data_IF_832025728392
#
_entry.id   IF_832025728392
#
_cell.length_a   1.000
_cell.length_b   1.000
_cell.length_c   1.000
_cell.angle_alpha   90.00
_cell.angle_beta   90.00
_cell.angle_gamma   90.00
#
_symmetry.space_group_name_H-M   'P 1'
#
loop_
_entity.id
_entity.type
_entity.pdbx_description
1 polymer ?
#
# COMPACT_ATOMS: atom_id res chain seq x y z
N UNK A 1 -8.32 -0.55 -24.98
CA UNK A 1 -9.78 -0.15 -25.40
C UNK A 1 -9.68 1.21 -25.05
N UNK A 2 -11.03 1.96 -25.97
CA UNK A 2 -11.52 3.40 -25.34
C UNK A 2 -12.09 3.12 -24.06
N UNK A 3 -11.18 4.04 -23.56
CA UNK A 3 -12.24 4.92 -21.91
C UNK A 3 -13.79 5.04 -22.48
N UNK A 4 -14.50 4.57 -22.25
CA UNK A 4 -16.15 4.79 -21.94
C UNK A 4 -16.42 5.86 -20.94
N UNK A 5 -17.89 6.45 -21.01
CA UNK A 5 -18.45 7.36 -20.63
C UNK A 5 -18.81 6.29 -18.93
N UNK A 6 -19.09 5.05 -19.17
CA UNK A 6 -19.31 4.39 -18.00
C UNK A 6 -17.91 4.32 -17.19
N UNK A 7 -16.67 3.85 -17.98
CA UNK A 7 -15.40 3.37 -16.91
C UNK A 7 -15.21 4.79 -16.40
N UNK A 8 -15.57 6.29 -16.90
CA UNK A 8 -15.41 6.65 -16.02
C UNK A 8 -16.03 6.99 -14.70
N UNK A 9 -17.64 7.33 -14.49
CA UNK A 9 -18.61 6.58 -13.47
C UNK A 9 -17.87 5.74 -12.41
N UNK A 10 -17.90 4.54 -12.97
CA UNK A 10 -16.98 3.45 -12.69
C UNK A 10 -15.95 3.72 -11.72
N UNK A 11 -15.08 4.57 -12.30
CA UNK A 11 -13.58 4.76 -11.65
C UNK A 11 -14.21 6.13 -10.41
N UNK A 12 -14.67 7.26 -11.25
CA UNK A 12 -15.28 8.09 -10.52
C UNK A 12 -16.02 7.66 -8.96
N UNK A 13 -16.61 6.87 -8.82
CA UNK A 13 -17.73 6.43 -7.80
C UNK A 13 -16.54 5.37 -6.85
N UNK A 14 -15.35 5.08 -7.51
CA UNK A 14 -14.51 4.42 -6.42
C UNK A 14 -13.42 5.44 -5.96
N UNK A 15 -13.42 6.11 -6.40
CA UNK A 15 -12.66 7.53 -5.71
C UNK A 15 -13.53 8.03 -4.46
N UNK A 16 -14.83 8.23 -5.00
CA UNK A 16 -15.75 8.96 -4.64
C UNK A 16 -15.93 7.82 -2.85
N UNK A 17 -16.11 6.76 -3.14
CA UNK A 17 -16.17 5.64 -2.06
C UNK A 17 -15.10 5.84 -0.75
N UNK A 18 -14.03 5.84 -1.62
CA UNK A 18 -12.48 5.62 -1.03
C UNK A 18 -12.40 7.08 -0.23
N UNK A 19 -12.61 8.27 -0.93
CA UNK A 19 -13.77 9.78 0.04
C UNK A 19 -13.73 9.27 1.13
N UNK A 20 -14.79 9.07 1.12
CA UNK A 20 -16.15 8.81 2.06
C UNK A 20 -15.48 7.94 3.31
N UNK A 21 -14.95 7.26 2.90
CA UNK A 21 -14.09 5.89 3.99
C UNK A 21 -13.43 6.76 4.58
N UNK A 22 -12.28 7.26 3.78
CA UNK A 22 -11.18 7.40 4.49
C UNK A 22 -11.41 8.98 5.59
N UNK A 23 -12.34 9.84 4.96
CA UNK A 23 -12.78 10.80 6.02
C UNK A 23 -13.57 10.52 7.43
N UNK A 24 -14.17 9.50 7.01
CA UNK A 24 -15.24 8.65 8.26
C UNK A 24 -14.19 8.06 8.98
N UNK A 25 -13.15 7.67 8.81
CA UNK A 25 -12.10 6.44 8.95
C UNK A 25 -11.08 7.59 10.04
N UNK A 26 -10.88 8.93 8.96
CA UNK A 26 -9.93 9.93 9.60
C UNK A 26 -10.68 10.40 10.69
N UNK A 27 -11.81 11.22 10.90
CA UNK A 27 -12.62 11.28 12.11
C UNK A 27 -12.93 10.73 13.09
N UNK A 28 -13.04 9.39 12.82
CA UNK A 28 -13.00 8.16 14.15
C UNK A 28 -11.67 7.86 14.84
N UNK A 29 -10.44 7.96 13.97
CA UNK A 29 -9.14 7.76 14.66
C UNK A 29 -9.26 8.86 15.38
N UNK A 30 -9.30 10.23 14.97
CA UNK A 30 -9.18 11.58 16.14
C UNK A 30 -10.03 11.63 16.95
N UNK A 31 -11.29 10.99 16.89
CA UNK A 31 -12.56 10.67 18.06
C UNK A 31 -11.90 10.13 18.89
N UNK A 32 -11.25 8.48 18.56
CA UNK A 32 -10.52 7.96 19.39
C UNK A 32 -9.04 7.70 19.97
N UNK A 33 -8.38 8.55 19.78
CA UNK A 33 -6.85 9.15 19.89
C UNK A 33 -6.81 9.50 21.42
N UNK A 34 -6.31 9.31 22.20
CA UNK A 34 -5.79 9.53 23.69
C UNK A 34 -5.47 10.79 23.54
N UNK A 35 -6.05 11.55 24.58
CA UNK A 35 -5.54 13.26 24.40
C UNK A 35 -4.01 13.12 24.80
N UNK A 36 -3.46 14.54 24.09
CA UNK A 36 -1.89 14.59 24.28
C UNK A 36 -1.33 14.19 25.56
N UNK A 37 -1.99 14.64 26.68
CA UNK A 37 -1.74 15.15 27.83
C UNK A 37 -1.33 13.65 28.47
N UNK A 38 -1.93 12.55 28.07
CA UNK A 38 -1.75 11.03 28.57
C UNK A 38 -0.97 10.39 28.03
N UNK A 39 -0.48 10.75 26.69
CA UNK A 39 0.47 10.21 25.96
C UNK A 39 2.11 10.52 26.71
N UNK A 40 2.38 9.65 27.38
CA UNK A 40 3.92 10.16 28.01
C UNK A 40 5.17 9.96 27.50
N UNK A 41 4.48 9.27 25.77
CA UNK A 41 5.40 8.21 25.21
C UNK A 41 6.45 9.72 24.61
N UNK A 42 7.43 10.07 24.05
CA UNK A 42 8.21 10.40 23.31
C UNK A 42 9.16 10.20 22.20
N UNK A 43 9.38 10.79 21.13
CA UNK A 43 10.61 10.44 19.98
C UNK A 43 11.55 10.90 20.56
N UNK A 44 12.61 10.10 20.18
CA UNK A 44 14.01 10.52 21.01
C UNK A 44 15.01 10.04 19.68
N UNK A 45 16.36 10.70 20.06
CA UNK A 45 17.31 10.44 19.08
C UNK A 45 18.32 10.05 20.26
N UNK A 46 19.25 8.77 19.57
CA UNK A 46 20.32 8.44 20.20
C UNK A 46 21.54 9.32 20.33
N UNK A 47 22.20 9.71 21.37
CA UNK A 47 23.83 9.91 21.49
C UNK A 47 25.05 9.41 21.95
N UNK A 48 25.71 8.82 21.52
CA UNK A 48 26.87 7.61 21.76
C UNK A 48 27.89 8.58 22.58
N UNK A 49 28.09 8.59 23.88
CA UNK A 49 29.10 9.68 24.54
C UNK A 49 30.23 8.31 25.15
N UNK A 50 31.34 8.54 24.02
CA UNK A 50 32.57 7.77 24.35
C UNK A 50 33.03 8.24 25.39
N UNK A 51 33.80 7.43 26.76
CA UNK A 51 34.19 8.00 28.42
C UNK A 51 35.37 6.39 28.48
N UNK A 52 36.51 7.26 28.73
CA UNK A 52 36.91 6.54 29.48
C UNK A 52 37.13 6.27 30.96
N UNK A 53 37.09 5.49 31.55
CA UNK A 53 36.87 5.51 33.17
C UNK A 53 38.53 5.55 33.75
N UNK A 54 38.37 6.81 34.34
CA UNK A 54 39.74 7.07 34.66
C UNK A 54 39.70 6.58 35.89
N UNK A 55 39.79 5.23 36.24
CA UNK A 55 40.38 4.48 37.52
C UNK A 55 40.13 2.98 37.48
N UNK A 56 40.12 2.46 36.31
CA UNK A 56 39.81 1.15 35.91
C UNK A 56 41.27 0.95 35.33
N UNK A 57 41.84 -0.06 36.20
CA UNK A 57 43.43 -0.41 35.30
C UNK A 57 43.54 -1.01 34.11
N UNK A 58 43.03 -1.25 33.46
CA UNK A 58 42.27 -1.86 31.64
C UNK A 58 42.05 -0.79 30.90
N UNK A 59 42.02 0.27 31.28
CA UNK A 59 41.46 1.60 30.39
C UNK A 59 41.15 1.35 29.05
N UNK A 60 39.62 0.64 29.53
CA UNK A 60 38.51 0.12 28.52
C UNK A 60 37.93 1.30 28.25
N UNK A 61 37.32 1.84 26.74
CA UNK A 61 36.74 2.56 26.61
C UNK A 61 35.14 1.81 26.90
N UNK A 62 34.65 2.50 27.65
CA UNK A 62 33.07 2.52 28.10
C UNK A 62 32.35 3.76 26.97
N UNK A 63 30.80 3.20 27.38
CA UNK A 63 30.04 4.30 26.15
C UNK A 63 28.48 4.26 26.98
N UNK A 64 28.40 5.59 27.15
CA UNK A 64 26.66 5.49 27.30
C UNK A 64 25.86 5.99 26.39
N UNK A 65 24.56 5.08 25.51
CA UNK A 65 23.68 6.48 25.39
C UNK A 65 22.66 7.15 25.84
N UNK A 66 22.40 8.08 25.68
CA UNK A 66 21.74 9.07 25.84
C UNK A 66 20.71 9.74 24.81
N UNK A 67 19.51 9.55 25.48
CA UNK A 67 18.20 10.02 24.40
C UNK A 67 18.08 11.18 24.84
N UNK A 68 17.69 11.75 23.49
CA UNK A 68 17.77 13.37 23.58
C UNK A 68 16.07 13.17 22.87
N UNK A 69 15.51 13.97 23.61
CA UNK A 69 14.02 13.68 23.12
C UNK A 69 13.56 14.71 22.12
N UNK A 70 13.01 14.56 20.93
CA UNK A 70 12.64 15.23 19.79
C UNK A 70 11.11 15.76 19.32
N UNK A 71 10.43 14.88 19.91
CA UNK A 71 9.06 15.04 19.89
C UNK A 71 8.12 14.75 20.96
N UNK A 72 7.24 15.69 21.82
CA UNK A 72 6.58 15.03 22.59
C UNK A 72 5.34 14.43 22.53
N UNK A 73 5.17 13.44 23.30
CA UNK A 73 3.28 13.17 23.01
C UNK A 73 2.98 12.58 21.87
N UNK A 74 4.06 11.71 21.61
CA UNK A 74 3.61 10.61 20.38
C UNK A 74 2.43 9.71 20.55
N UNK A 75 1.69 9.97 19.84
CA UNK A 75 0.18 9.56 19.17
C UNK A 75 0.18 8.87 17.97
N UNK A 76 0.09 7.41 17.93
CA UNK A 76 0.37 6.51 16.84
C UNK A 76 -0.95 6.52 16.31
N UNK A 77 -2.27 6.58 17.12
CA UNK A 77 -3.66 6.97 16.47
C UNK A 77 -4.16 8.30 15.52
N UNK A 78 -3.58 9.03 16.44
CA UNK A 78 -2.94 10.40 15.67
C UNK A 78 -2.77 10.79 14.34
N UNK A 79 -1.50 10.04 14.72
CA UNK A 79 -0.29 10.06 13.24
C UNK A 79 -1.15 9.48 12.43
N UNK A 80 -1.78 8.08 12.44
CA UNK A 80 -3.00 7.22 11.26
C UNK A 80 -4.22 8.18 11.67
N UNK A 81 -4.86 9.00 12.39
CA UNK A 81 -5.45 9.54 11.71
C UNK A 81 -5.44 10.86 10.64
N UNK A 82 -3.97 11.12 10.86
CA UNK A 82 -3.36 12.39 9.89
C UNK A 82 -3.55 11.60 8.41
N UNK A 83 -2.47 10.06 8.48
CA UNK A 83 -2.34 9.67 7.29
C UNK A 83 -3.68 9.27 6.38
N UNK A 84 -4.92 8.63 7.20
CA UNK A 84 -6.48 8.57 6.32
C UNK A 84 -6.76 10.40 6.30
N UNK A 85 -6.78 11.11 6.87
CA UNK A 85 -6.92 12.47 6.13
C UNK A 85 -6.21 13.34 5.12
N UNK A 86 -4.72 12.99 4.70
CA UNK A 86 -4.16 13.17 3.54
C UNK A 86 -5.06 12.15 2.61
N UNK A 87 -5.11 11.12 3.08
CA UNK A 87 -5.75 10.03 1.87
C UNK A 87 -6.81 10.59 1.61
N UNK A 88 -7.97 10.75 2.16
CA UNK A 88 -9.03 11.62 1.95
C UNK A 88 -8.96 12.99 1.12
N UNK A 89 -8.36 13.56 1.76
CA UNK A 89 -7.84 14.79 0.50
C UNK A 89 -6.75 14.21 -0.38
N UNK A 90 -6.61 13.27 -0.88
CA UNK A 90 -5.70 12.79 -2.15
C UNK A 90 -7.01 12.28 -3.28
N UNK A 91 -8.29 11.79 -2.31
CA UNK A 91 -9.08 11.17 -3.08
C UNK A 91 -10.04 12.15 -3.52
N UNK A 92 -10.10 13.05 -2.38
CA UNK A 92 -10.66 14.15 -3.11
C UNK A 92 -10.36 15.05 -4.43
N UNK A 93 -8.91 15.34 -4.29
CA UNK A 93 -8.46 15.94 -5.40
C UNK A 93 -8.65 15.24 -6.76
N UNK A 94 -8.59 13.68 -6.75
CA UNK A 94 -9.07 12.67 -7.94
C UNK A 94 -10.35 12.91 -8.32
N UNK A 95 -11.69 13.08 -7.56
CA UNK A 95 -12.72 13.54 -7.63
C UNK A 95 -12.74 14.44 -8.57
N UNK A 96 -12.18 15.76 -7.98
CA UNK A 96 -12.59 16.99 -8.66
C UNK A 96 -12.14 16.92 -9.89
N UNK A 97 -10.75 16.21 -10.19
CA UNK A 97 -10.17 16.21 -11.30
C UNK A 97 -11.30 15.81 -12.18
N UNK A 98 -11.59 14.10 -11.84
CA UNK A 98 -12.16 13.67 -12.98
C UNK A 98 -13.86 14.58 -13.29
N UNK A 99 -14.28 15.19 -12.29
CA UNK A 99 -15.57 16.27 -12.31
C UNK A 99 -15.33 17.28 -13.48
N UNK A 100 -13.92 18.05 -13.39
CA UNK A 100 -13.77 19.20 -13.89
C UNK A 100 -13.20 18.88 -15.04
N UNK A 101 -12.46 18.18 -15.05
CA UNK A 101 -10.80 17.80 -16.54
C UNK A 101 -11.66 16.50 -17.69
N UNK A 102 -12.24 17.43 -18.60
CA UNK A 102 -12.76 16.30 -18.89
C UNK A 102 -11.82 15.88 -20.44
N UNK A 103 -10.62 16.59 -19.97
CA UNK A 103 -9.84 16.81 -21.71
C UNK A 103 -9.44 16.02 -22.32
N UNK A 104 -8.86 14.46 -22.15
CA UNK A 104 -8.04 13.25 -22.97
C UNK A 104 -9.65 12.79 -23.35
N UNK A 105 -10.05 12.20 -22.23
CA UNK A 105 -10.83 10.49 -22.47
C UNK A 105 -12.01 10.67 -23.33
N UNK A 106 -12.57 12.26 -23.81
CA UNK A 106 -13.07 12.00 -24.84
C UNK A 106 -12.88 12.24 -26.66
N UNK A 107 -11.54 11.76 -26.88
CA UNK A 107 -10.29 11.78 -28.02
C UNK A 107 -10.39 10.27 -28.02
N UNK A 108 -10.93 9.28 -27.42
CA UNK A 108 -10.35 7.92 -27.48
C UNK A 108 -9.15 7.19 -26.90
N UNK A 109 -7.93 7.81 -26.62
CA UNK A 109 -6.53 7.89 -26.81
C UNK A 109 -6.38 6.75 -25.27
N UNK A 110 -7.47 7.04 -24.74
CA UNK A 110 -7.06 5.43 -23.87
C UNK A 110 -6.65 3.91 -24.42
N UNK A 111 -4.89 3.48 -24.02
CA UNK A 111 -4.54 2.54 -24.61
C UNK A 111 -4.42 1.62 -23.51
N UNK A 112 -4.90 1.78 -22.35
CA UNK A 112 -5.02 0.58 -21.67
C UNK A 112 -3.79 0.92 -20.35
N UNK A 113 -3.25 1.88 -20.63
CA UNK A 113 -2.24 2.55 -19.67
C UNK A 113 -2.88 3.12 -18.33
N UNK A 114 -1.74 3.05 -17.40
CA UNK A 114 -2.25 4.00 -16.22
C UNK A 114 -2.02 5.76 -16.38
N UNK A 115 -3.19 6.09 -15.99
CA UNK A 115 -3.54 7.48 -16.32
C UNK A 115 -2.41 8.22 -15.22
N UNK A 116 -2.16 9.05 -16.62
CA UNK A 116 -0.83 10.14 -16.65
C UNK A 116 -0.85 11.06 -14.94
N UNK A 117 -2.36 11.74 -14.88
CA UNK A 117 -2.24 12.37 -13.60
C UNK A 117 -2.69 11.65 -12.36
N UNK A 118 -3.03 10.05 -12.95
CA UNK A 118 -3.83 9.53 -11.45
C UNK A 118 -2.23 8.62 -10.97
N UNK A 119 -1.46 7.57 -11.90
CA UNK A 119 -0.31 7.49 -11.37
C UNK A 119 0.35 8.51 -10.68
N UNK A 120 0.75 9.56 -10.85
CA UNK A 120 1.43 10.98 -10.84
C UNK A 120 0.57 10.97 -8.75
N UNK A 121 -0.58 11.32 -8.81
CA UNK A 121 -1.14 11.69 -7.50
C UNK A 121 -1.14 10.45 -6.78
N UNK A 122 -1.19 9.16 -7.13
CA UNK A 122 -1.07 7.81 -6.20
C UNK A 122 0.40 8.13 -5.57
N UNK A 123 1.61 8.08 -6.83
CA UNK A 123 2.84 7.65 -6.25
C UNK A 123 3.26 9.26 -4.76
N UNK A 124 2.45 10.40 -5.59
CA UNK A 124 2.83 11.28 -4.36
C UNK A 124 2.18 10.80 -3.34
N UNK A 125 0.80 10.58 -3.23
CA UNK A 125 0.38 9.78 -1.98
C UNK A 125 0.88 8.86 -1.20
N UNK A 126 1.05 8.05 -1.89
CA UNK A 126 1.76 6.69 -0.97
C UNK A 126 3.16 6.71 -1.12
N UNK A 127 3.72 7.51 -1.23
CA UNK A 127 4.98 8.46 -0.57
C UNK A 127 4.84 9.02 0.47
N UNK A 128 4.06 9.70 1.04
CA UNK A 128 3.13 10.70 2.51
C UNK A 128 2.44 9.20 3.05
N UNK A 129 1.65 8.98 2.76
CA UNK A 129 0.62 8.42 3.47
C UNK A 129 1.23 6.79 3.83
N UNK A 130 1.44 5.77 3.11
CA UNK A 130 1.85 5.16 3.15
C UNK A 130 3.68 4.74 4.42
N UNK A 131 4.15 5.83 4.26
CA UNK A 131 5.31 6.57 5.11
C UNK A 131 4.37 6.65 6.65
N UNK A 132 3.74 7.79 7.06
CA UNK A 132 3.27 8.18 7.86
C UNK A 132 1.98 6.77 8.64
N UNK A 133 1.59 6.15 7.63
CA UNK A 133 0.55 4.76 8.24
C UNK A 133 1.90 4.10 9.02
N UNK A 134 3.50 3.45 8.24
CA UNK A 134 4.26 3.07 8.97
C UNK A 134 4.70 3.31 10.04
N UNK A 135 5.10 4.81 10.22
CA UNK A 135 5.62 5.04 11.17
C UNK A 135 4.38 4.87 12.52
N UNK A 136 2.92 5.57 12.49
CA UNK A 136 2.25 5.53 12.91
C UNK A 136 2.00 4.08 14.06
N UNK A 137 2.46 2.78 12.97
CA UNK A 137 2.49 1.53 13.92
C UNK A 137 3.67 1.41 14.04
N UNK A 138 4.68 1.74 13.77
CA UNK A 138 5.97 1.55 14.88
C UNK A 138 5.78 2.32 16.02
N UNK A 139 5.40 3.81 16.01
CA UNK A 139 5.36 4.00 17.32
C UNK A 139 4.31 3.75 17.82
N UNK A 140 3.04 3.01 17.58
CA UNK A 140 2.75 2.24 18.42
C UNK A 140 2.66 0.94 18.85
N UNK A 141 3.67 0.32 18.11
CA UNK A 141 4.62 -0.98 18.79
C UNK A 141 5.65 -0.12 19.42
N UNK A 142 5.64 1.01 19.79
CA UNK A 142 6.89 1.38 20.65
C UNK A 142 8.48 1.95 20.34
N UNK A 143 8.69 1.79 19.39
CA UNK A 143 9.39 2.12 18.57
C UNK A 143 9.75 3.90 17.96
N UNK A 144 10.20 4.35 19.32
CA UNK A 144 10.24 6.22 19.33
C UNK A 144 11.81 6.53 18.56
N UNK A 145 12.76 5.70 18.42
CA UNK A 145 14.03 5.95 17.59
C UNK A 145 13.75 6.75 16.25
N UNK A 146 14.04 8.25 16.31
CA UNK A 146 13.71 9.12 15.09
C UNK A 146 14.50 8.45 14.01
N UNK A 147 15.53 8.51 14.22
CA UNK A 147 16.16 7.52 13.12
C UNK A 147 15.51 6.43 12.33
N UNK A 148 14.85 5.50 13.65
CA UNK A 148 14.56 4.37 12.61
C UNK A 148 13.56 4.83 12.04
N UNK A 149 12.66 5.86 12.37
CA UNK A 149 11.39 6.21 12.04
C UNK A 149 11.77 6.84 10.88
N UNK A 150 12.64 7.78 10.59
CA UNK A 150 13.48 8.38 9.44
C UNK A 150 13.42 8.13 8.30
N UNK A 151 14.58 6.52 8.78
CA UNK A 151 14.49 5.59 7.94
C UNK A 151 13.97 4.77 6.68
N UNK A 152 12.75 4.60 8.04
CA UNK A 152 11.29 3.94 7.39
C UNK A 152 10.76 4.61 6.18
N UNK A 153 10.25 5.96 6.79
CA UNK A 153 10.03 7.15 5.84
C UNK A 153 10.46 7.07 4.33
N UNK A 154 11.95 7.27 4.20
CA UNK A 154 13.01 7.46 3.52
C UNK A 154 12.69 6.12 2.51
N UNK A 155 12.57 4.97 2.62
CA UNK A 155 12.84 3.91 2.49
C UNK A 155 11.71 3.53 1.85
N UNK A 156 10.20 4.01 2.51
CA UNK A 156 9.10 3.90 1.98
C UNK A 156 9.00 5.45 0.34
N UNK A 157 9.44 6.43 0.85
CA UNK A 157 9.18 7.14 -0.60
C UNK A 157 10.44 6.81 -1.41
N UNK A 158 11.62 6.60 -0.92
CA UNK A 158 12.59 5.70 -2.59
C UNK A 158 11.97 4.53 -3.18
N UNK A 159 10.76 3.45 -2.11
CA UNK A 159 10.38 2.73 -2.59
C UNK A 159 9.13 2.95 -3.91
N UNK A 160 8.58 3.87 -3.41
CA UNK A 160 7.27 4.78 -4.13
C UNK A 160 7.49 5.46 -5.16
N UNK A 161 8.98 5.90 -5.36
CA UNK A 161 9.63 6.88 -6.56
C UNK A 161 10.32 5.84 -7.64
N UNK A 162 10.28 4.31 -6.95
CA UNK A 162 10.64 3.82 -7.93
C UNK A 162 9.38 2.59 -8.87
N UNK A 163 8.37 3.01 -8.24
CA UNK A 163 6.43 2.48 -8.70
C UNK A 163 6.55 3.65 -9.51
N UNK A 164 6.72 5.01 -9.51
CA UNK A 164 5.97 5.90 -10.57
C UNK A 164 7.61 5.91 -11.65
N UNK A 165 8.95 5.59 -11.56
CA UNK A 165 9.62 5.67 -12.36
C UNK A 165 9.13 4.14 -13.44
N UNK A 166 8.59 3.39 -12.83
CA UNK A 166 8.17 2.37 -13.69
C UNK A 166 7.10 2.74 -14.19
N UNK A 167 6.27 3.10 -14.04
CA UNK A 167 5.01 3.59 -14.88
C UNK A 167 4.96 4.51 -16.07
N UNK A 168 6.24 5.66 -15.61
CA UNK A 168 6.60 6.95 -16.08
C UNK A 168 7.67 6.02 -17.28
N UNK A 169 8.49 4.97 -17.32
CA UNK A 169 9.12 4.10 -18.58
C UNK A 169 8.35 3.19 -19.11
N UNK A 170 8.40 4.06 -20.89
CA UNK A 170 8.10 3.08 -21.96
C UNK A 170 8.04 1.96 -21.88
N UNK A 171 7.36 1.13 -22.07
CA UNK A 171 7.49 -0.31 -22.09
C UNK A 171 8.39 -1.43 -22.52
N UNK A 172 9.34 -0.56 -23.26
CA UNK A 172 10.48 -0.93 -24.18
C UNK A 172 11.59 -1.04 -23.68
N UNK A 173 11.71 -0.40 -22.73
CA UNK A 173 13.00 -0.32 -22.17
C UNK A 173 12.64 -0.41 -20.63
N UNK A 174 11.68 -0.87 -20.17
CA UNK A 174 11.71 -1.34 -18.36
C UNK A 174 12.59 -2.50 -18.60
N UNK A 175 13.07 -2.10 -16.92
CA UNK A 175 13.94 -3.40 -16.80
C UNK A 175 13.02 -3.85 -15.52
N UNK A 176 13.05 -5.11 -15.01
CA UNK A 176 12.65 -5.59 -13.57
C UNK A 176 13.53 -5.34 -12.49
N UNK A 177 14.58 -5.31 -12.19
CA UNK A 177 15.91 -4.55 -11.69
C UNK A 177 15.30 -3.69 -10.63
N UNK A 178 14.79 -2.81 -11.14
CA UNK A 178 14.04 -1.48 -10.06
C UNK A 178 13.21 -2.08 -9.11
N UNK A 179 12.40 -2.80 -9.64
CA UNK A 179 10.97 -3.78 -9.16
C UNK A 179 11.33 -4.63 -8.16
N UNK A 180 13.04 -5.19 -8.40
CA UNK A 180 13.23 -6.33 -7.70
C UNK A 180 13.91 -5.14 -6.24
N UNK A 181 14.53 -4.47 -6.57
CA UNK A 181 15.09 -3.21 -5.58
C UNK A 181 14.05 -2.65 -4.51
N UNK A 182 12.58 -2.47 -5.41
CA UNK A 182 11.99 -1.89 -4.19
C UNK A 182 11.79 -3.30 -3.31
N UNK A 183 11.24 -4.13 -3.48
CA UNK A 183 11.06 -5.75 -2.97
C UNK A 183 11.67 -5.58 -2.05
N UNK A 184 13.50 -5.68 -2.13
CA UNK A 184 14.29 -5.67 -1.04
C UNK A 184 14.01 -4.55 -0.27
N UNK A 185 13.76 -3.44 -0.23
CA UNK A 185 13.24 -2.29 0.62
C UNK A 185 12.02 -2.13 1.34
N UNK A 186 10.99 -2.85 0.73
CA UNK A 186 9.51 -3.18 1.59
C UNK A 186 10.22 -4.18 1.83
N UNK A 187 10.82 -5.78 1.86
CA UNK A 187 11.03 -7.18 2.50
C UNK A 187 12.12 -6.03 3.93
N UNK A 188 12.76 -5.06 3.89
CA UNK A 188 13.92 -4.75 4.77
C UNK A 188 12.75 -3.91 5.67
N UNK A 189 11.38 -3.04 5.57
CA UNK A 189 10.54 -2.72 6.51
C UNK A 189 9.72 -3.20 7.00
N UNK A 190 9.37 -4.54 6.40
CA UNK A 190 8.56 -5.59 6.61
C UNK A 190 9.39 -6.24 8.27
N UNK A 191 10.55 -6.60 7.59
CA UNK A 191 11.43 -7.27 8.75
C UNK A 191 12.06 -6.29 10.14
N UNK A 192 11.69 -4.97 9.73
CA UNK A 192 11.68 -4.49 10.94
C UNK A 192 10.31 -3.91 11.69
N UNK A 193 9.28 -4.14 10.90
CA UNK A 193 7.59 -4.56 11.50
C UNK A 193 7.82 -5.74 12.62
N UNK A 194 8.48 -7.16 12.11
CA UNK A 194 8.43 -8.20 12.64
C UNK A 194 9.26 -8.08 13.47
N UNK A 195 10.52 -7.31 13.58
CA UNK A 195 11.04 -7.39 14.81
C UNK A 195 10.63 -6.87 16.18
N UNK A 196 10.14 -5.75 15.71
CA UNK A 196 9.31 -5.01 16.69
C UNK A 196 8.15 -5.75 17.54
N UNK A 197 7.39 -6.29 16.48
CA UNK A 197 5.88 -7.28 17.16
C UNK A 197 6.63 -8.74 17.97
N UNK A 198 7.86 -9.60 17.56
CA UNK A 198 8.23 -9.94 18.39
C UNK A 198 9.27 -9.51 19.40
N UNK A 199 10.09 -8.48 19.81
CA UNK A 199 10.08 -7.61 20.62
C UNK A 199 9.51 -7.67 22.17
N UNK A 200 8.00 -7.08 21.22
CA UNK A 200 6.82 -6.79 22.12
C UNK A 200 5.84 -7.98 22.60
N UNK A 201 6.16 -9.25 22.53
CA UNK A 201 5.77 -10.31 23.28
C UNK A 201 5.82 -10.49 25.03
N UNK A 202 3.81 -9.94 24.98
CA UNK A 202 3.83 -9.84 26.72
C UNK A 202 2.83 -10.82 27.21
N UNK A 203 3.22 -11.86 27.90
CA UNK A 203 2.81 -13.04 28.65
C UNK A 203 1.83 -12.64 29.27
N UNK A 204 1.46 -10.90 29.64
CA UNK A 204 0.43 -11.11 30.69
C UNK A 204 -0.65 -10.26 30.03
N UNK A 205 -0.38 -9.80 28.55
CA UNK A 205 -1.58 -8.76 27.92
C UNK A 205 -1.95 -9.50 26.75
N UNK A 206 -2.95 -10.75 26.49
CA UNK A 206 -3.34 -11.65 25.68
C UNK A 206 -3.76 -10.34 24.75
N UNK A 207 -4.37 -9.34 24.92
CA UNK A 207 -4.67 -8.41 23.38
C UNK A 207 -3.24 -8.10 22.10
N UNK A 208 -2.31 -8.39 23.02
CA UNK A 208 -1.33 -7.23 22.49
C UNK A 208 -1.10 -8.62 21.42
N UNK A 209 -1.44 -8.34 20.13
CA UNK A 209 -1.13 -9.42 19.24
C UNK A 209 -0.74 -8.17 17.67
N UNK A 210 0.61 -7.70 17.95
CA UNK A 210 1.33 -7.47 16.77
C UNK A 210 2.01 -8.29 15.98
N UNK A 211 2.16 -9.43 16.63
CA UNK A 211 2.27 -10.63 15.33
C UNK A 211 1.46 -10.44 14.13
N UNK A 212 0.16 -10.38 14.69
CA UNK A 212 -0.87 -10.22 14.06
C UNK A 212 -1.08 -9.35 12.89
N UNK A 213 -0.85 -7.84 13.11
CA UNK A 213 -0.96 -6.27 12.50
C UNK A 213 0.59 -7.04 11.43
N UNK A 214 1.80 -7.56 12.00
CA UNK A 214 2.78 -7.68 10.95
C UNK A 214 2.34 -8.29 9.74
N UNK A 215 1.61 -9.75 10.70
CA UNK A 215 1.27 -10.37 9.35
C UNK A 215 0.32 -9.39 8.12
N UNK A 216 -0.63 -9.18 8.90
CA UNK A 216 -1.67 -8.19 7.89
C UNK A 216 -0.57 -7.34 7.18
N UNK A 217 0.40 -6.85 7.98
CA UNK A 217 0.96 -5.13 7.22
C UNK A 217 1.64 -6.19 6.03
N UNK A 218 2.28 -6.85 6.33
CA UNK A 218 3.00 -7.86 5.14
C UNK A 218 2.35 -8.61 3.84
N UNK A 219 1.01 -8.81 3.98
CA UNK A 219 -0.02 -9.31 2.79
C UNK A 219 -0.55 -8.16 2.36
N UNK A 220 -0.30 -6.91 2.81
CA UNK A 220 -1.36 -5.63 2.04
C UNK A 220 -0.24 -5.51 1.44
N UNK A 221 1.30 -4.91 2.01
CA UNK A 221 2.46 -4.36 1.30
C UNK A 221 2.87 -4.86 0.25
N UNK A 222 3.09 -6.37 0.40
CA UNK A 222 3.34 -7.44 -1.02
C UNK A 222 2.45 -7.21 -1.91
N UNK A 223 1.00 -7.16 -1.20
CA UNK A 223 0.19 -6.76 -2.78
C UNK A 223 0.44 -6.07 -3.76
N UNK A 224 0.70 -4.96 -3.30
CA UNK A 224 1.30 -3.95 -4.36
C UNK A 224 2.35 -4.14 -5.02
N UNK A 225 3.57 -4.56 -4.19
CA UNK A 225 4.18 -4.98 -5.43
C UNK A 225 4.26 -6.11 -5.98
N UNK A 226 3.67 -6.94 -6.04
CA UNK A 226 2.98 -8.38 -6.54
C UNK A 226 2.08 -7.98 -7.93
N UNK A 227 1.17 -6.66 -7.72
CA UNK A 227 0.28 -6.18 -8.78
C UNK A 227 1.12 -5.58 -8.97
N UNK A 228 1.88 -4.22 -9.24
CA UNK A 228 3.17 -4.29 -9.85
C UNK A 228 4.05 -4.82 -10.65
N UNK A 229 4.41 -5.67 -10.37
CA UNK A 229 5.18 -7.31 -10.77
C UNK A 229 4.13 -7.73 -12.28
N UNK A 230 3.04 -8.24 -11.72
CA UNK A 230 1.66 -8.65 -12.58
C UNK A 230 1.51 -7.60 -13.78
N UNK A 231 1.17 -6.71 -13.32
CA UNK A 231 1.28 -5.47 -14.64
C UNK A 231 2.39 -5.41 -15.48
N UNK A 232 3.54 -5.49 -14.80
CA UNK A 232 4.95 -5.12 -15.76
C UNK A 232 5.19 -6.47 -16.61
N UNK A 233 5.10 -7.76 -16.43
CA UNK A 233 5.67 -8.69 -17.16
C UNK A 233 4.76 -10.26 -17.56
N UNK A 234 3.47 -10.25 -16.73
CA UNK A 234 2.54 -11.16 -16.67
C UNK A 234 1.80 -11.50 -18.14
N UNK A 235 1.97 -12.39 -18.85
CA UNK A 235 1.74 -12.17 -19.90
C UNK A 235 0.45 -14.02 -19.35
N UNK A 236 -0.85 -13.87 -19.64
CA UNK A 236 -2.11 -14.35 -19.36
C UNK A 236 -2.49 -15.48 -21.18
N UNK A 237 -2.78 -16.21 -20.63
CA UNK A 237 -3.83 -16.84 -21.49
C UNK A 237 -5.08 -16.85 -21.53
N UNK A 238 -5.99 -15.59 -22.07
CA UNK A 238 -7.12 -15.42 -21.77
C UNK A 238 -8.07 -15.59 -22.75
N UNK A 239 -9.43 -15.90 -22.27
CA UNK A 239 -10.48 -16.19 -23.19
C UNK A 239 -10.22 -17.02 -24.69
N UNK A 240 -9.13 -17.82 -24.75
CA UNK A 240 -8.66 -18.52 -25.65
C UNK A 240 -7.30 -18.61 -26.53
N UNK A 241 -7.10 -16.85 -26.06
CA UNK A 241 -5.84 -16.38 -26.91
C UNK A 241 -4.68 -16.24 -25.69
N UNK A 242 -3.64 -16.52 -26.81
CA UNK A 242 -2.77 -16.77 -26.03
C UNK A 242 -1.58 -15.21 -26.02
N UNK A 243 -0.87 -15.10 -24.76
CA UNK A 243 -0.14 -14.06 -24.58
C UNK A 243 -0.38 -12.85 -24.79
N UNK A 244 -1.65 -12.96 -23.84
CA UNK A 244 -2.07 -11.43 -23.44
C UNK A 244 -1.69 -11.01 -22.51
N UNK A 245 -1.36 -9.66 -22.28
CA UNK A 245 -0.78 -8.66 -21.47
C UNK A 245 -1.82 -8.69 -20.46
N UNK A 246 -1.61 -8.81 -18.85
CA UNK A 246 -2.14 -8.60 -18.24
C UNK A 246 -2.45 -7.08 -17.74
N UNK A 247 -1.73 -6.07 -18.16
CA UNK A 247 -1.93 -4.98 -18.65
C UNK A 247 -3.43 -4.08 -19.09
N UNK A 248 -2.94 -5.10 -20.76
CA UNK A 248 -4.60 -4.91 -21.60
C UNK A 248 -5.71 -5.46 -21.27
N UNK A 249 -5.73 -6.30 -19.88
CA UNK A 249 -6.99 -7.02 -19.50
C UNK A 249 -7.86 -6.50 -18.36
N UNK A 250 -6.80 -5.88 -17.35
CA UNK A 250 -7.43 -5.09 -16.20
C UNK A 250 -7.06 -3.30 -16.42
N UNK A 251 -7.88 -2.93 -15.34
CA UNK A 251 -8.10 -1.43 -15.41
C UNK A 251 -7.16 -1.27 -14.09
N UNK A 252 -5.87 -0.90 -14.60
CA UNK A 252 -4.81 -1.31 -13.01
C UNK A 252 -5.31 0.02 -12.20
N UNK A 253 -5.60 0.92 -12.70
CA UNK A 253 -5.72 2.53 -11.43
C UNK A 253 -6.83 2.02 -10.33
N UNK A 254 -7.75 1.08 -11.24
CA UNK A 254 -9.30 0.61 -10.49
C UNK A 254 -8.84 -0.26 -9.18
N UNK A 255 -7.47 -1.25 -9.95
CA UNK A 255 -6.89 -2.14 -8.23
C UNK A 255 -5.85 -1.27 -7.53
N UNK A 256 -5.56 -0.64 -8.28
CA UNK A 256 -4.95 0.45 -7.43
C UNK A 256 -5.72 0.96 -6.04
N UNK A 257 -6.12 1.69 -6.49
CA UNK A 257 -7.25 2.32 -6.01
C UNK A 257 -7.91 1.43 -4.83
N UNK A 258 -8.31 0.13 -5.22
CA UNK A 258 -9.20 -0.69 -3.98
C UNK A 258 -8.06 -1.27 -3.54
N UNK A 259 -6.97 -1.40 -3.51
CA UNK A 259 -5.61 -2.16 -2.54
C UNK A 259 -5.40 -0.74 -1.91
N UNK A 260 -4.95 0.31 -2.28
CA UNK A 260 -5.54 2.00 -1.77
C UNK A 260 -6.03 2.19 -0.28
N UNK A 261 -7.03 1.54 -0.55
CA UNK A 261 -7.98 2.26 0.04
C UNK A 261 -7.96 0.79 1.30
N UNK A 262 -8.36 -0.36 0.88
CA UNK A 262 -8.57 -1.67 1.75
C UNK A 262 -7.60 -1.57 2.85
N UNK A 263 -6.12 -2.06 2.09
CA UNK A 263 -4.88 -1.79 3.22
C UNK A 263 -4.41 -0.74 3.97
N UNK A 264 -5.15 0.40 3.59
CA UNK A 264 -5.26 1.72 5.06
C UNK A 264 -6.07 1.63 6.17
N UNK A 265 -7.40 1.11 5.44
CA UNK A 265 -8.63 0.92 6.05
C UNK A 265 -8.15 -0.24 7.31
N UNK A 266 -7.78 -1.64 6.65
CA UNK A 266 -7.48 -2.59 7.44
C UNK A 266 -6.48 -2.29 8.26
N UNK A 267 -5.08 -1.99 7.58
CA UNK A 267 -4.25 -1.72 8.97
C UNK A 267 -3.89 -0.61 9.65
N UNK A 268 -4.81 0.54 9.40
CA UNK A 268 -5.45 1.56 10.33
C UNK A 268 -6.10 0.78 11.60
N UNK A 269 -6.99 0.07 11.09
CA UNK A 269 -8.55 -0.32 11.72
C UNK A 269 -7.65 -1.41 13.11
N UNK A 270 -6.78 -2.46 12.42
CA UNK A 270 -6.57 -3.49 13.36
C UNK A 270 -5.56 -3.28 14.19
N UNK A 271 -4.84 -1.99 14.07
CA UNK A 271 -4.26 -1.16 15.02
C UNK A 271 -4.85 -0.74 16.10
N UNK A 272 -5.77 -0.04 15.85
CA UNK A 272 -6.56 0.71 16.58
C UNK A 272 -7.01 -0.02 17.44
N UNK A 273 -7.81 -0.93 17.08
CA UNK A 273 -8.52 -2.21 17.25
C UNK A 273 -7.36 -2.37 18.36
N UNK A 274 -6.08 -3.59 18.13
CA UNK A 274 -5.27 -3.35 18.95
C UNK A 274 -5.13 -2.92 20.30
N UNK A 275 -4.75 -1.75 19.59
CA UNK A 275 -4.59 -0.56 21.09
C UNK A 275 -5.61 -0.47 22.03
N UNK A 276 -7.06 -0.59 21.82
CA UNK A 276 -8.32 -0.35 22.33
C UNK A 276 -8.04 -1.23 23.48
N UNK A 277 -8.09 -2.53 22.67
CA UNK A 277 -8.16 -3.77 23.52
C UNK A 277 -7.01 -3.78 24.58
N UNK A 278 -5.92 -3.40 24.10
CA UNK A 278 -4.91 -3.74 25.02
C UNK A 278 -4.81 -2.06 25.93
N UNK A 279 -5.30 -1.44 26.16
CA UNK A 279 -5.56 -0.52 27.12
C UNK A 279 -7.01 -0.84 28.10
N UNK A 280 -7.41 -1.39 27.29
CA UNK A 280 -8.75 -1.66 28.35
C UNK A 280 -8.73 -3.24 29.24
N UNK A 281 -7.54 -3.73 28.84
CA UNK A 281 -6.97 -5.41 29.57
C UNK A 281 -5.85 -4.30 30.78
N UNK A 282 -5.62 -3.25 30.23
CA UNK A 282 -4.69 -2.23 31.31
C UNK A 282 -5.87 -1.43 32.23
N UNK A 283 -6.71 -1.27 32.65
CA UNK A 283 -8.14 -0.42 32.73
C UNK A 283 -7.79 -0.70 34.56
N UNK A 284 -7.40 -1.65 35.05
CA UNK A 284 -7.30 -1.73 36.51
C UNK A 284 -6.14 -0.37 37.22
N UNK A 285 -5.95 0.54 36.59
CA UNK A 285 -5.12 1.12 37.09
C UNK A 285 -6.26 3.17 36.07
N UNK A 286 -6.55 3.51 37.38
CA UNK A 286 -7.44 4.93 36.65
C UNK A 286 -6.25 5.60 35.73
N UNK A 287 -5.50 5.78 36.22
CA UNK A 287 -4.12 6.96 35.25
C UNK A 287 -4.40 6.26 34.06
N UNK A 288 -4.23 5.63 33.20
CA UNK A 288 -4.58 4.75 31.99
C UNK A 288 -5.73 4.50 31.51
N UNK A 289 -6.87 4.92 32.26
CA UNK A 289 -8.08 4.70 31.45
C UNK A 289 -8.38 5.32 30.23
N UNK A 290 -8.74 5.52 29.53
CA UNK A 290 -9.48 6.09 27.95
C UNK A 290 -10.92 6.35 28.40
N UNK A 291 -11.43 7.81 29.14
CA UNK A 291 -12.26 8.31 29.39
C UNK A 291 -12.89 8.19 28.46
N UNK A 292 -13.44 7.96 27.00
CA UNK A 292 -14.00 7.89 26.53
C UNK A 292 -13.99 6.37 25.82
N UNK A 293 -15.44 5.99 25.97
CA UNK A 293 -15.31 4.70 25.91
C UNK A 293 -16.77 4.62 23.87
N UNK A 294 -16.64 4.30 23.21
CA UNK A 294 -17.61 4.15 22.23
C UNK A 294 -19.04 3.13 22.93
N UNK A 295 -20.10 3.68 22.76
CA UNK A 295 -21.43 3.13 23.30
C UNK A 295 -21.23 1.63 23.45
N UNK A 296 -20.78 0.66 22.48
CA UNK A 296 -20.54 -0.71 22.52
C UNK A 296 -18.95 -1.01 23.12
N UNK A 297 -18.19 -0.70 23.61
CA UNK A 297 -17.29 -0.68 24.42
C UNK A 297 -17.82 -0.81 25.66
N UNK A 298 -18.55 -0.12 26.06
CA UNK A 298 -19.00 0.05 27.60
C UNK A 298 -19.76 -1.41 28.23
N UNK A 299 -19.81 -2.29 27.31
CA UNK A 299 -20.12 -3.80 27.84
C UNK A 299 -19.32 -4.56 28.57
N UNK A 300 -19.50 -5.55 29.48
CA UNK A 300 -18.39 -6.71 29.86
C UNK A 300 -17.89 -7.53 28.52
N UNK A 301 -18.29 -7.04 27.21
CA UNK A 301 -17.72 -7.12 26.22
C UNK A 301 -16.60 -7.08 25.52
N UNK A 302 -16.14 -6.45 26.25
CA UNK A 302 -15.39 -5.15 24.97
C UNK A 302 -14.12 -5.47 24.51
N UNK A 303 -13.67 -6.72 24.92
CA UNK A 303 -12.66 -7.23 24.02
C UNK A 303 -12.75 -7.90 23.06
N UNK A 304 -14.05 -9.11 22.81
CA UNK A 304 -14.97 -9.83 22.14
C UNK A 304 -15.15 -8.53 20.56
N UNK A 305 -15.91 -7.28 21.19
CA UNK A 305 -16.15 -6.33 20.31
C UNK A 305 -15.22 -6.30 19.32
N UNK A 306 -13.31 -5.78 19.62
CA UNK A 306 -12.70 -5.45 19.16
C UNK A 306 -12.19 -6.62 18.15
N UNK A 307 -11.88 -7.65 18.31
CA UNK A 307 -11.88 -8.87 17.55
C UNK A 307 -12.39 -9.26 16.21
N UNK A 308 -13.78 -8.68 16.68
CA UNK A 308 -14.64 -8.38 15.58
C UNK A 308 -15.17 -7.21 14.42
N UNK A 309 -13.87 -6.19 14.98
CA UNK A 309 -13.28 -5.14 14.17
C UNK A 309 -12.43 -5.62 13.47
N UNK A 310 -11.45 -6.01 13.92
CA UNK A 310 -10.18 -6.37 13.18
C UNK A 310 -10.47 -7.45 12.42
N UNK A 311 -11.36 -8.28 12.61
CA UNK A 311 -11.85 -9.96 11.63
C UNK A 311 -12.44 -9.23 10.74
N UNK A 312 -13.82 -8.14 10.57
CA UNK A 312 -14.69 -7.97 10.21
C UNK A 312 -13.90 -6.97 9.29
N UNK A 313 -13.32 -6.04 9.48
CA UNK A 313 -12.14 -4.98 8.78
C UNK A 313 -11.53 -5.83 7.63
N UNK A 314 -11.00 -6.95 7.98
CA UNK A 314 -9.84 -8.01 7.26
C UNK A 314 -11.31 -8.58 6.24
N UNK A 315 -12.25 -9.23 6.41
CA UNK A 315 -12.60 -10.33 5.55
C UNK A 315 -13.62 -9.04 4.53
N UNK A 316 -14.32 -7.97 5.28
CA UNK A 316 -14.63 -7.07 3.94
C UNK A 316 -13.95 -6.50 3.40
N UNK A 317 -12.53 -6.28 3.80
CA UNK A 317 -11.18 -5.85 2.72
C UNK A 317 -11.06 -7.06 1.39
N UNK A 318 -10.86 -8.55 1.57
CA UNK A 318 -10.63 -9.15 1.09
C UNK A 318 -11.90 -9.56 -0.22
N UNK A 319 -13.09 -9.53 0.48
CA UNK A 319 -14.29 -9.70 -0.14
C UNK A 319 -14.58 -8.93 -1.16
N UNK A 320 -14.03 -7.51 -0.73
CA UNK A 320 -13.85 -6.33 -1.82
C UNK A 320 -13.09 -6.68 -2.93
N UNK A 321 -12.04 -7.04 -2.38
CA UNK A 321 -10.48 -6.94 -3.67
C UNK A 321 -11.45 -8.19 -4.63
N UNK A 322 -11.84 -9.06 -4.12
CA UNK A 322 -11.83 -10.52 -4.78
C UNK A 322 -13.07 -10.24 -5.82
N UNK A 323 -14.13 -9.50 -5.47
CA UNK A 323 -15.24 -8.93 -5.93
C UNK A 323 -14.71 -7.86 -7.47
N UNK A 324 -13.84 -7.27 -7.02
CA UNK A 324 -13.34 -6.44 -7.83
C UNK A 324 -12.47 -7.01 -8.73
N UNK A 325 -11.74 -8.18 -8.41
CA UNK A 325 -10.62 -8.35 -9.30
C UNK A 325 -11.47 -9.36 -10.20
N UNK A 326 -12.58 -10.49 -9.90
CA UNK A 326 -13.59 -11.24 -10.26
C UNK A 326 -14.57 -10.25 -11.75
N UNK A 327 -14.96 -8.61 -11.49
CA UNK A 327 -15.41 -8.26 -11.53
C UNK A 327 -14.52 -7.44 -13.22
N UNK A 328 -13.53 -7.10 -12.84
CA UNK A 328 -12.49 -6.43 -13.79
C UNK A 328 -12.06 -7.72 -14.49
N UNK A 329 -11.90 -8.77 -14.24
CA UNK A 329 -11.41 -10.24 -15.17
C UNK A 329 -12.59 -10.59 -15.75
N UNK A 330 -13.73 -10.70 -15.65
CA UNK A 330 -15.18 -11.22 -16.04
C UNK A 330 -15.59 -9.54 -16.99
N UNK A 331 -15.77 -8.98 -16.74
CA UNK A 331 -16.15 -7.47 -17.40
C UNK A 331 -15.19 -7.41 -19.00
N UNK A 332 -14.06 -7.62 -18.95
CA UNK A 332 -13.05 -7.60 -19.96
C UNK A 332 -12.46 -8.66 -20.77
N UNK A 333 -13.05 -9.75 -20.22
CA UNK A 333 -13.27 -11.55 -21.00
C UNK A 333 -14.67 -11.07 -22.21
N UNK A 334 -15.30 -10.44 -21.67
CA UNK A 334 -16.90 -10.01 -22.22
C UNK A 334 -16.64 -8.69 -23.57
N UNK A 335 -15.86 -7.80 -23.13
CA UNK A 335 -15.68 -6.75 -24.14
C UNK A 335 -14.62 -7.07 -24.94
N UNK A 336 -14.03 -7.54 -24.88
CA UNK A 336 -12.50 -8.07 -25.91
C UNK A 336 -12.95 -9.57 -26.93
N UNK A 337 -13.62 -9.97 -26.39
CA UNK A 337 -14.13 -11.27 -26.89
C UNK A 337 -15.11 -10.97 -28.20
N UNK A 338 -15.73 -9.99 -27.74
CA UNK A 338 -16.19 -9.03 -28.89
C UNK A 338 -16.11 -8.57 -29.75
N UNK A 339 -14.60 -7.43 -29.36
CA UNK A 339 -13.79 -6.94 -29.95
C UNK A 339 -13.04 -7.56 -31.11
N UNK A 340 -12.29 -8.36 -30.84
CA UNK A 340 -11.60 -9.12 -31.52
C UNK A 340 -12.47 -9.52 -32.87
N UNK A 341 -12.95 -10.34 -32.35
CA UNK A 341 -13.63 -11.21 -33.49
C UNK A 341 -14.14 -9.95 -34.07
N UNK A 342 -14.12 -8.81 -34.17
CA UNK A 342 -14.98 -7.71 -35.05
C UNK A 342 -13.89 -7.27 -36.00
N UNK A 343 -12.69 -6.92 -35.48
CA UNK A 343 -11.23 -7.09 -35.92
C UNK A 343 -10.59 -8.26 -37.27
N UNK A 344 -10.71 -9.56 -36.90
CA UNK A 344 -10.80 -10.70 -37.05
C UNK A 344 -11.78 -10.88 -38.38
N UNK A 345 -12.73 -10.51 -38.53
CA UNK A 345 -13.47 -10.99 -39.33
C UNK A 345 -13.71 -9.43 -40.77
N UNK A 346 -12.98 -8.45 -39.87
CA UNK A 346 -13.02 -7.38 -41.13
C UNK A 346 -11.81 -6.89 -41.83
N UNK A 347 -10.39 -7.58 -41.65
CA UNK A 347 -9.35 -7.82 -42.18
C UNK A 347 -10.11 -8.59 -43.99
N UNK A 348 -10.26 -7.51 -44.79
CA UNK A 348 -10.02 -8.36 -46.25
C UNK A 348 -8.66 -9.33 -46.14
N UNK A 349 -9.29 -10.67 -46.82
CA UNK A 349 -7.62 -11.30 -46.93
C UNK A 349 -7.25 -10.63 -48.31
N UNK A 350 -6.05 -9.63 -47.67
CA UNK A 350 -5.39 -9.47 -48.68
C UNK A 350 -4.34 -10.71 -49.45
N UNK A 351 -5.22 -11.15 -50.26
CA UNK A 351 -4.68 -12.08 -51.47
C UNK A 351 -3.60 -11.49 -51.80
N UNK A 352 -2.35 -12.41 -50.68
CA UNK A 352 -1.02 -12.11 -51.64
C UNK A 352 -0.71 -12.49 -53.16
N UNK A 353 -1.03 -11.54 -53.62
CA UNK A 353 -0.53 -11.60 -54.81
C UNK A 353 1.27 -12.11 -54.89
N UNK A 354 1.19 -13.33 -55.66
CA UNK A 354 2.46 -13.90 -55.97
C UNK A 354 3.48 -12.78 -56.10
N UNK A 355 4.99 -12.66 -55.26
CA UNK A 355 5.95 -11.48 -55.40
C UNK A 355 6.80 -13.07 -55.29
N UNK A 356 7.24 -13.81 -55.98
CA UNK A 356 8.42 -14.59 -56.89
C UNK A 356 9.43 -13.40 -57.04
N UNK A 357 9.90 -12.96 -56.38
CA UNK A 357 11.49 -12.84 -56.45
C UNK A 357 12.78 -12.81 -55.44
N UNK A 358 13.67 -13.54 -56.06
CA UNK A 358 15.15 -13.34 -55.32
C UNK A 358 15.00 -13.77 -53.88
N UNK A 359 15.53 -14.70 -53.77
CA UNK A 359 16.27 -14.95 -52.22
C UNK A 359 17.14 -14.21 -51.74
N UNK A 360 17.30 -13.54 -50.54
CA UNK A 360 17.95 -13.72 -49.47
C UNK A 360 17.49 -14.22 -48.46
N UNK A 361 18.54 -15.28 -47.38
CA UNK A 361 18.52 -16.05 -46.36
C UNK A 361 18.22 -14.86 -45.51
N UNK A 362 16.62 -14.24 -45.01
CA UNK A 362 16.53 -13.28 -43.40
C UNK A 362 17.24 -14.76 -42.42
N UNK A 363 18.81 -14.04 -42.10
CA UNK A 363 19.02 -15.12 -40.76
C UNK A 363 18.43 -14.50 -39.54
N UNK A 364 17.34 -15.60 -38.92
CA UNK A 364 16.55 -15.42 -38.10
C UNK A 364 17.41 -15.37 -37.13
N UNK A 365 17.59 -13.90 -36.47
CA UNK A 365 18.14 -13.68 -35.00
C UNK A 365 17.28 -14.28 -33.94
N UNK A 366 17.74 -15.25 -33.42
CA UNK A 366 16.73 -15.89 -32.30
C UNK A 366 17.23 -14.64 -31.21
N UNK A 367 16.35 -14.34 -30.29
CA UNK A 367 16.83 -13.61 -28.89
C UNK A 367 17.04 -15.14 -28.23
N UNK A 368 18.01 -14.34 -28.05
CA UNK A 368 18.68 -15.23 -26.83
C UNK A 368 18.18 -14.88 -25.31
N UNK A 369 17.34 -15.76 -25.18
CA UNK A 369 16.59 -15.18 -23.69
C UNK A 369 18.43 -15.53 -22.57
N UNK A 370 17.93 -14.94 -21.78
CA UNK A 370 19.80 -14.51 -20.85
C UNK A 370 20.17 -15.84 -20.27
N UNK A 371 20.83 -16.12 -20.60
CA UNK A 371 21.46 -16.92 -19.92
C UNK A 371 22.41 -16.47 -18.71
N UNK A 372 21.81 -16.63 -17.73
CA UNK A 372 22.40 -16.20 -16.16
C UNK A 372 22.95 -17.83 -15.78
N UNK A 373 24.45 -17.71 -15.67
CA UNK A 373 25.31 -18.78 -15.07
C UNK A 373 25.43 -17.85 -13.87
N UNK A 374 25.20 -18.75 -12.83
CA UNK A 374 25.72 -18.58 -11.59
C UNK A 374 27.41 -19.15 -11.42
#
# INVERSE_FOLDING_TARGET
MPYTAKDKNIFLGLHTTSLVIHAVSAYYAFDLAPAPEKMKNYIYTESINFTTTTGDSSGEPTFTVEKTKIFDNANAIAIIGVNELITAISHLIAVATLMFHTTDEKLGKYTGRSRKEEYRRRWIEYGITAGLLEVGMLVGQGELNGVVLCMVLLANAAMQMIGWYNDATPARIRSVIPSINAFTIMFSIIIVFIIHAAGQTNDTLQSLSYSYLAVVFALFYLSFGVHQILYMYLEIDACGLKGVKYADCIDIDRIYVVLGFTSKIVLSWTYIAISRQTWDELTGNEDFRIDKKVSWEATDYSIQSWDAVKIGVLIGSLVIIALTCLLEGCGVCNSWARDYKSESLGQPLIETQDQKSSGQPLQLRRRRMIDINF
#
